data_IF_230677668191
#
_entry.id   IF_230677668191
#
_cell.length_a   1.000
_cell.length_b   1.000
_cell.length_c   1.000
_cell.angle_alpha   90.00
_cell.angle_beta   90.00
_cell.angle_gamma   90.00
#
_symmetry.space_group_name_H-M   'P 1'
#
loop_
_entity.id
_entity.type
_entity.pdbx_description
1 polymer ?
#
# COMPACT_ATOMS: atom_id res chain seq x y z
N UNK A 1 -3.28 1.55 -9.51
CA UNK A 1 -4.50 2.00 -8.93
C UNK A 1 -4.36 2.96 -7.30
N UNK A 2 -5.33 3.85 -6.89
CA UNK A 2 -4.59 4.97 -6.18
C UNK A 2 -5.07 4.61 -4.74
N UNK A 3 -5.91 3.58 -4.28
CA UNK A 3 -6.36 3.09 -2.74
C UNK A 3 -6.14 1.60 -3.03
N UNK A 4 -5.70 1.36 -1.51
CA UNK A 4 -5.60 -0.87 -1.46
C UNK A 4 -6.70 -0.87 -1.59
N UNK A 5 -8.07 -0.67 -1.07
CA UNK A 5 -9.64 -1.21 -1.53
C UNK A 5 -9.49 -1.33 -2.81
N UNK A 6 -9.10 -0.64 -3.47
CA UNK A 6 -9.61 -0.52 -5.38
C UNK A 6 -8.76 -1.64 -5.58
N UNK A 7 -7.67 -1.81 -5.06
CA UNK A 7 -6.63 -3.43 -5.51
C UNK A 7 -7.51 -4.17 -4.72
N UNK A 8 -7.68 -4.45 -3.58
CA UNK A 8 -8.37 -5.60 -3.19
C UNK A 8 -9.82 -6.00 -3.62
N UNK A 9 -10.77 -5.21 -4.15
CA UNK A 9 -11.78 -5.51 -4.95
C UNK A 9 -11.47 -6.48 -6.51
N UNK A 10 -10.18 -6.12 -7.00
CA UNK A 10 -9.65 -6.72 -8.49
C UNK A 10 -9.61 -8.04 -7.32
N UNK A 11 -9.10 -8.18 -6.46
CA UNK A 11 -8.18 -9.68 -6.35
C UNK A 11 -9.28 -10.50 -5.70
N UNK A 12 -10.54 -9.54 -5.01
CA UNK A 12 -11.62 -10.72 -4.47
C UNK A 12 -12.14 -11.07 -6.01
N UNK A 13 -12.14 -10.15 -7.02
CA UNK A 13 -13.15 -10.77 -8.38
C UNK A 13 -12.18 -11.60 -9.07
N UNK A 14 -10.89 -11.48 -8.52
CA UNK A 14 -10.15 -12.89 -9.40
C UNK A 14 -10.36 -14.06 -8.30
N UNK A 15 -10.61 -14.39 -6.71
CA UNK A 15 -10.87 -15.38 -6.36
C UNK A 15 -12.37 -16.06 -7.14
N UNK A 16 -13.00 -14.79 -7.14
CA UNK A 16 -14.50 -15.46 -6.96
C UNK A 16 -14.40 -16.30 -8.19
N UNK A 17 -13.78 -15.78 -9.72
CA UNK A 17 -13.23 -16.38 -10.66
C UNK A 17 -12.33 -17.14 -10.67
N UNK A 18 -12.00 -17.75 -9.97
CA UNK A 18 -10.14 -18.73 -9.59
C UNK A 18 -9.70 -18.21 -10.77
N UNK A 19 -9.13 -17.17 -11.05
CA UNK A 19 -8.43 -16.53 -12.40
C UNK A 19 -6.87 -16.05 -11.40
N UNK A 20 -6.00 -15.92 -12.70
CA UNK A 20 -4.84 -15.30 -12.37
C UNK A 20 -5.22 -13.47 -12.12
N UNK A 21 -4.11 -13.62 -11.02
CA UNK A 21 -3.86 -11.67 -10.49
C UNK A 21 -2.53 -11.43 -10.81
N UNK A 22 -2.23 -10.60 -11.61
CA UNK A 22 -0.89 -9.38 -11.43
C UNK A 22 -1.11 -8.57 -10.87
N UNK A 23 -0.95 -7.54 -10.10
CA UNK A 23 -0.70 -6.11 -10.33
C UNK A 23 1.10 -5.92 -10.78
N UNK A 24 0.79 -4.46 -11.76
CA UNK A 24 2.31 -4.09 -11.43
C UNK A 24 2.18 -2.31 -11.04
N UNK A 25 3.28 -2.21 -10.60
CA UNK A 25 3.23 -0.87 -10.01
C UNK A 25 4.52 -0.11 -10.46
N UNK A 26 3.93 1.15 -11.24
CA UNK A 26 5.02 2.03 -11.69
C UNK A 26 5.13 3.31 -10.50
N UNK A 27 6.47 2.92 -9.58
CA UNK A 27 7.05 4.26 -9.15
C UNK A 27 7.81 4.73 -9.69
N UNK A 28 7.34 6.02 -9.71
CA UNK A 28 7.79 7.51 -9.76
C UNK A 28 8.03 8.53 -8.84
N UNK A 29 9.09 8.78 -8.79
CA UNK A 29 9.54 10.32 -8.10
C UNK A 29 8.36 11.17 -8.18
N UNK A 30 8.40 12.21 -7.50
CA UNK A 30 7.16 12.75 -7.48
C UNK A 30 8.18 14.34 -8.07
N UNK A 31 9.41 14.38 -8.02
CA UNK A 31 9.50 15.29 -8.94
C UNK A 31 9.58 14.98 -10.16
N UNK A 32 9.57 13.87 -10.90
CA UNK A 32 9.47 13.33 -12.18
C UNK A 32 8.21 13.48 -13.04
N UNK A 33 6.99 13.23 -11.88
CA UNK A 33 5.79 13.23 -11.64
C UNK A 33 5.47 14.47 -12.29
N UNK A 34 5.61 15.66 -11.32
CA UNK A 34 5.43 17.37 -11.55
C UNK A 34 6.14 17.25 -12.59
N UNK A 35 7.34 17.02 -13.61
CA UNK A 35 8.22 17.79 -14.69
C UNK A 35 7.42 17.08 -15.54
N UNK A 36 6.53 15.68 -15.72
CA UNK A 36 6.02 15.16 -16.42
C UNK A 36 4.63 15.53 -16.90
N UNK A 37 3.85 16.31 -15.71
CA UNK A 37 2.95 16.81 -15.67
C UNK A 37 2.79 18.58 -16.47
N UNK A 38 3.96 18.82 -16.52
CA UNK A 38 4.40 20.18 -17.08
C UNK A 38 3.90 19.88 -18.53
N UNK A 39 4.52 19.04 -18.76
CA UNK A 39 4.88 18.50 -20.53
C UNK A 39 3.63 18.30 -20.75
N UNK A 40 2.03 17.93 -20.37
CA UNK A 40 1.13 17.36 -20.48
C UNK A 40 0.35 18.64 -21.36
N UNK A 41 -0.61 18.08 -22.25
CA UNK A 41 -1.73 19.11 -23.06
C UNK A 41 -2.18 19.89 -21.76
N UNK A 42 -3.24 18.63 -20.81
CA UNK A 42 -4.01 19.75 -19.93
C UNK A 42 -2.96 19.01 -18.69
N UNK A 43 -2.52 20.12 -18.22
CA UNK A 43 -1.52 19.44 -16.23
C UNK A 43 -2.59 20.30 -15.58
N UNK A 44 -2.47 19.19 -14.25
CA UNK A 44 -3.38 19.38 -13.25
C UNK A 44 -2.58 20.51 -12.15
N UNK A 45 -2.85 20.92 -11.34
CA UNK A 45 -1.94 21.95 -10.64
C UNK A 45 -0.72 20.74 -9.80
N UNK A 46 0.75 21.57 -9.38
CA UNK A 46 1.43 20.87 -8.82
C UNK A 46 1.12 20.16 -7.49
N UNK A 47 -0.05 21.23 -6.70
CA UNK A 47 -0.14 21.03 -5.52
C UNK A 47 -1.34 19.74 -5.54
N UNK A 48 -1.96 19.44 -6.48
CA UNK A 48 -2.66 17.87 -6.58
C UNK A 48 -1.49 16.63 -6.62
N UNK A 49 -0.75 17.06 -7.33
CA UNK A 49 0.33 15.35 -7.33
C UNK A 49 1.25 15.87 -6.59
N UNK A 50 1.43 16.33 -5.46
CA UNK A 50 2.11 16.32 -4.49
C UNK A 50 0.91 15.68 -3.57
N UNK A 51 0.33 16.15 -3.09
CA UNK A 51 -1.11 15.60 -1.96
C UNK A 51 -1.35 13.90 -2.67
N UNK A 52 -1.51 14.18 -4.42
CA UNK A 52 -1.51 12.54 -4.27
C UNK A 52 -0.61 11.76 -4.09
N UNK A 53 0.73 11.62 -4.05
CA UNK A 53 1.91 11.12 -3.81
C UNK A 53 1.76 11.00 -2.76
N UNK A 54 1.30 11.81 -1.57
CA UNK A 54 1.90 12.01 -0.17
C UNK A 54 0.40 10.59 0.53
N UNK A 55 -0.99 10.30 -0.52
CA UNK A 55 -1.91 9.81 0.27
C UNK A 55 -1.94 8.66 -0.66
N UNK A 56 -0.90 8.02 -1.69
CA UNK A 56 -0.99 7.20 -2.31
C UNK A 56 -0.53 6.19 -1.58
N UNK A 57 -1.76 5.14 -1.89
CA UNK A 57 -1.57 3.61 -0.83
C UNK A 57 -0.39 2.59 -1.50
N UNK A 58 1.07 2.73 -1.49
CA UNK A 58 1.33 1.61 -2.61
C UNK A 58 1.47 0.16 -1.68
N UNK A 59 1.57 -0.16 -2.42
CA UNK A 59 1.76 -1.88 -2.35
C UNK A 59 2.62 -2.82 -1.74
N UNK A 60 2.42 -3.48 -0.71
CA UNK A 60 3.15 -4.09 0.39
C UNK A 60 2.83 -5.43 0.25
N UNK A 61 3.47 -6.21 -0.10
CA UNK A 61 3.37 -7.58 0.12
C UNK A 61 4.28 -8.20 0.99
N UNK A 62 4.49 -7.48 1.70
CA UNK A 62 5.48 -7.78 3.01
C UNK A 62 4.40 -8.29 4.48
N UNK A 63 2.75 -7.05 4.31
CA UNK A 63 2.23 -7.10 5.14
C UNK A 63 0.73 -7.74 4.98
N UNK A 64 0.64 -7.02 3.48
CA UNK A 64 -0.64 -7.98 2.43
C UNK A 64 -0.61 -8.99 2.01
N UNK A 65 -0.85 -9.98 2.07
CA UNK A 65 -0.40 -11.07 1.72
C UNK A 65 -1.40 -11.50 0.50
N UNK A 66 -2.27 -10.74 0.09
CA UNK A 66 -2.76 -11.05 -0.70
C UNK A 66 -1.93 -10.01 -2.23
N UNK A 67 -1.39 -8.99 -1.75
CA UNK A 67 -0.47 -8.32 -2.62
C UNK A 67 0.71 -9.12 -3.35
N UNK A 68 1.10 -10.14 -2.59
CA UNK A 68 2.04 -11.26 -3.14
C UNK A 68 2.29 -10.91 -4.41
N UNK A 69 0.92 -10.67 -5.68
CA UNK A 69 1.05 -11.20 -6.85
C UNK A 69 1.98 -9.42 -7.87
N UNK A 70 2.92 -8.89 -6.92
CA UNK A 70 2.93 -7.25 -7.21
C UNK A 70 4.39 -7.17 -8.15
N UNK A 71 4.47 -7.16 -9.46
CA UNK A 71 5.98 -6.01 -9.86
C UNK A 71 6.22 -4.60 -9.75
N UNK A 72 7.04 -4.67 -9.13
CA UNK A 72 7.56 -3.37 -9.12
C UNK A 72 8.29 -2.78 -10.42
N UNK A 73 7.81 -1.65 -11.26
CA UNK A 73 8.48 -0.70 -12.15
C UNK A 73 8.96 0.26 -11.69
N UNK A 74 10.78 0.68 -11.76
CA UNK A 74 10.53 2.12 -11.89
C UNK A 74 10.96 2.87 -13.23
N UNK A 75 10.56 4.16 -13.42
CA UNK A 75 10.64 4.83 -14.52
C UNK A 75 11.32 4.41 -15.69
N UNK A 76 12.84 4.28 -15.06
CA UNK A 76 13.73 4.03 -15.98
C UNK A 76 14.13 2.25 -15.92
N UNK A 77 13.04 1.75 -16.27
CA UNK A 77 13.07 0.07 -16.37
C UNK A 77 13.62 -0.35 -17.67
N UNK A 78 14.25 -1.28 -17.26
CA UNK A 78 15.45 -2.06 -18.33
C UNK A 78 14.24 -3.29 -19.30
N UNK A 79 14.84 -3.66 -20.22
CA UNK A 79 14.05 -4.61 -20.66
C UNK A 79 14.03 -6.22 -20.08
N UNK A 80 15.60 -6.29 -19.23
CA UNK A 80 14.99 -7.59 -18.17
C UNK A 80 14.10 -7.36 -17.53
N UNK A 81 13.44 -6.05 -16.45
CA UNK A 81 12.44 -5.79 -15.74
C UNK A 81 10.76 -6.51 -16.62
N UNK A 82 10.75 -6.00 -17.76
CA UNK A 82 9.45 -6.33 -19.03
C UNK A 82 9.63 -7.90 -18.78
N UNK A 83 10.48 -8.47 -19.26
CA UNK A 83 10.51 -9.79 -19.19
C UNK A 83 9.99 -10.48 -17.95
N UNK A 84 10.16 -9.74 -16.61
CA UNK A 84 9.76 -10.41 -15.31
C UNK A 84 8.48 -10.73 -15.53
N UNK A 85 7.63 -9.43 -15.93
CA UNK A 85 6.11 -9.19 -16.00
C UNK A 85 5.74 -10.09 -16.70
N UNK A 86 6.12 -10.79 -17.76
CA UNK A 86 6.06 -11.68 -18.99
C UNK A 86 6.04 -13.67 -18.25
N UNK A 87 7.28 -13.63 -17.22
CA UNK A 87 7.14 -15.00 -16.60
C UNK A 87 6.43 -14.78 -15.32
N UNK A 88 5.73 -13.40 -15.04
CA UNK A 88 5.11 -13.29 -13.68
C UNK A 88 3.69 -14.03 -14.22
N UNK A 89 2.95 -13.16 -15.89
CA UNK A 89 2.00 -13.70 -15.83
C UNK A 89 1.07 -15.11 -16.38
N UNK A 90 2.93 -15.29 -16.62
CA UNK A 90 2.66 -16.92 -16.67
C UNK A 90 2.81 -17.84 -15.17
N UNK A 91 3.43 -17.69 -14.70
CA UNK A 91 3.05 -17.90 -13.28
C UNK A 91 1.64 -17.48 -13.07
N UNK A 92 1.01 -16.12 -12.78
CA UNK A 92 -0.42 -16.15 -12.38
C UNK A 92 -1.53 -16.61 -13.07
N UNK A 93 -1.30 -17.16 -14.50
CA UNK A 93 -2.44 -17.36 -14.85
C UNK A 93 -2.18 -18.72 -14.51
N UNK A 94 -0.84 -19.94 -14.07
CA UNK A 94 -1.23 -21.40 -13.59
C UNK A 94 -1.28 -21.61 -12.30
N UNK A 95 -1.13 -20.64 -11.92
CA UNK A 95 -1.61 -20.69 -9.96
C UNK A 95 -2.40 -19.51 -9.67
N UNK A 96 -4.08 -19.73 -10.26
CA UNK A 96 -5.36 -18.54 -10.15
C UNK A 96 -5.61 -18.50 -8.55
N UNK A 97 -6.27 -16.97 -8.14
CA UNK A 97 -6.50 -16.67 -7.11
C UNK A 97 -7.67 -17.86 -6.34
N UNK A 98 -7.56 -18.48 -5.38
CA UNK A 98 -8.51 -19.14 -4.63
C UNK A 98 -9.24 -18.23 -3.67
N UNK A 99 -10.98 -18.32 -3.63
CA UNK A 99 -11.52 -17.90 -2.54
C UNK A 99 -10.68 -18.34 -1.53
N UNK A 100 -10.46 -17.25 -0.12
CA UNK A 100 -10.19 -17.45 1.35
C UNK A 100 -11.35 -18.61 1.65
N UNK A 101 -10.79 -19.78 1.83
CA UNK A 101 -11.46 -20.74 3.11
C UNK A 101 -12.52 -19.59 4.21
N UNK A 102 -13.73 -19.68 4.30
CA UNK A 102 -14.26 -18.77 4.78
C UNK A 102 -14.17 -19.06 6.30
N UNK A 103 -14.38 -20.62 6.76
CA UNK A 103 -13.97 -21.68 7.44
C UNK A 103 -12.70 -21.79 8.17
N UNK A 104 -11.92 -21.42 8.12
CA UNK A 104 -11.22 -21.42 9.27
C UNK A 104 -11.67 -20.18 10.41
N UNK A 105 -12.38 -20.88 11.59
CA UNK A 105 -12.38 -20.14 12.92
C UNK A 105 -11.18 -19.13 12.82
N UNK A 106 -11.53 -17.55 12.58
CA UNK A 106 -10.25 -16.57 12.44
C UNK A 106 -10.16 -16.52 14.54
N UNK A 107 -9.34 -17.20 14.78
CA UNK A 107 -9.02 -16.44 16.22
C UNK A 107 -9.27 -14.99 16.38
N UNK A 108 -9.88 -14.59 17.50
CA UNK A 108 -9.83 -13.28 17.81
C UNK A 108 -8.15 -12.69 18.13
N UNK A 109 -7.90 -11.94 17.60
CA UNK A 109 -7.26 -11.46 17.90
C UNK A 109 -6.86 -10.91 19.23
N UNK A 110 -5.56 -11.16 19.89
CA UNK A 110 -5.99 -11.01 21.47
C UNK A 110 -6.01 -9.19 21.89
N UNK A 111 -6.88 -8.97 22.80
CA UNK A 111 -6.69 -7.63 23.22
C UNK A 111 -5.35 -6.90 23.36
N UNK A 112 -3.97 -7.92 23.65
CA UNK A 112 -2.70 -7.55 24.03
C UNK A 112 -2.13 -7.39 22.69
N UNK A 113 -1.95 -8.27 21.52
CA UNK A 113 -1.88 -7.98 20.53
C UNK A 113 -2.04 -6.89 19.91
N UNK A 114 -3.18 -6.68 19.90
CA UNK A 114 -4.39 -5.31 19.22
C UNK A 114 -3.51 -4.04 19.49
N UNK A 115 -3.67 -4.44 20.82
CA UNK A 115 -3.10 -2.69 21.75
C UNK A 115 -1.12 -2.71 21.33
N UNK A 116 -0.76 -3.69 21.69
CA UNK A 116 0.69 -3.17 20.92
C UNK A 116 0.91 -2.93 19.44
N UNK A 117 0.10 -3.38 18.90
CA UNK A 117 -0.09 -2.92 17.24
C UNK A 117 -0.61 -1.72 17.19
N UNK A 118 -1.57 -1.24 17.46
CA UNK A 118 -1.64 0.03 17.85
C UNK A 118 -1.14 1.29 18.27
N UNK A 119 -0.30 0.42 19.47
CA UNK A 119 0.60 1.86 20.16
C UNK A 119 1.88 1.97 19.06
N UNK A 120 2.43 0.60 18.10
CA UNK A 120 3.51 0.93 16.99
C UNK A 120 3.33 1.73 15.57
N UNK A 121 1.66 1.57 15.29
CA UNK A 121 1.02 2.06 14.51
C UNK A 121 0.80 3.76 15.02
N UNK A 122 0.41 4.20 15.99
CA UNK A 122 0.48 5.36 16.83
C UNK A 122 1.99 6.10 16.41
N UNK A 123 3.13 5.38 16.75
CA UNK A 123 4.28 5.43 17.02
C UNK A 123 5.10 5.99 15.30
N UNK A 124 4.35 5.08 13.93
CA UNK A 124 4.77 5.35 13.09
C UNK A 124 3.99 6.65 12.51
N UNK A 125 2.89 6.93 12.70
CA UNK A 125 2.35 8.21 12.62
C UNK A 125 3.12 9.32 12.87
N UNK A 126 3.53 9.43 14.20
CA UNK A 126 4.05 10.73 14.96
C UNK A 126 5.02 10.69 14.67
N UNK A 127 6.33 9.82 14.03
CA UNK A 127 8.00 9.77 13.79
C UNK A 127 7.61 10.78 12.44
N UNK A 128 6.66 9.98 10.82
CA UNK A 128 6.34 10.25 9.92
C UNK A 128 5.67 12.03 10.07
N UNK A 129 4.79 12.11 10.97
CA UNK A 129 4.18 13.80 10.95
C UNK A 129 5.80 14.67 11.44
N UNK A 130 6.51 13.86 12.22
CA UNK A 130 7.70 14.86 12.86
C UNK A 130 8.55 15.08 11.65
N UNK A 131 9.07 13.81 10.62
CA UNK A 131 9.52 14.32 9.63
C UNK A 131 9.22 15.21 8.44
N UNK A 132 7.99 14.60 8.43
CA UNK A 132 7.51 15.89 7.59
C UNK A 132 7.30 17.40 7.96
N UNK A 133 7.41 17.46 8.94
CA UNK A 133 7.35 18.68 9.82
C UNK A 133 8.10 20.29 9.31
N UNK A 134 9.42 19.32 8.61
CA UNK A 134 10.43 20.55 8.28
C UNK A 134 10.32 20.70 6.53
N UNK A 135 9.62 20.12 5.98
CA UNK A 135 9.30 20.16 4.51
C UNK A 135 8.10 20.22 4.08
N UNK A 136 6.66 20.04 4.98
CA UNK A 136 5.80 20.78 4.41
C UNK A 136 5.40 21.98 5.60
N UNK A 137 4.23 22.97 4.43
CA UNK A 137 3.48 24.02 5.40
C UNK A 137 2.54 23.43 5.94
N UNK A 138 2.38 24.95 6.76
CA UNK A 138 1.39 24.23 7.70
C UNK A 138 -0.48 23.92 7.15
N UNK A 139 -0.88 23.63 6.26
CA UNK A 139 -2.08 23.54 5.84
C UNK A 139 -1.68 21.59 5.01
N UNK A 140 -0.43 21.28 4.39
CA UNK A 140 -0.41 20.38 4.40
C UNK A 140 0.23 19.39 5.25
N UNK A 141 0.78 20.13 6.17
CA UNK A 141 1.01 18.96 7.43
C UNK A 141 -0.83 18.70 8.12
N UNK A 142 -1.30 19.60 8.47
CA UNK A 142 -2.93 19.23 8.94
C UNK A 142 -3.15 18.17 7.91
N UNK A 143 -3.42 18.32 6.27
CA UNK A 143 -4.02 17.24 5.91
C UNK A 143 -3.16 15.60 5.69
N UNK A 144 -2.03 15.99 6.21
CA UNK A 144 -1.08 15.13 5.75
C UNK A 144 -1.48 13.94 7.38
N UNK A 145 -1.82 14.83 8.34
CA UNK A 145 -1.89 14.29 9.71
C UNK A 145 -3.45 13.84 10.05
N UNK A 146 -4.53 14.45 9.25
CA UNK A 146 -5.36 14.02 9.73
C UNK A 146 -5.58 12.60 8.03
N UNK A 147 -5.20 11.92 6.68
CA UNK A 147 -4.82 11.07 6.45
C UNK A 147 -4.07 10.21 7.26
N UNK A 148 -2.88 10.24 7.88
CA UNK A 148 -2.52 9.51 8.82
C UNK A 148 -3.28 8.58 9.87
N UNK A 149 -3.81 9.64 10.61
CA UNK A 149 -4.78 9.44 11.55
C UNK A 149 -5.99 8.46 11.10
N UNK A 150 -6.58 8.88 9.99
CA UNK A 150 -7.92 7.88 9.14
C UNK A 150 -7.24 6.16 8.85
N UNK A 151 -5.65 6.66 8.11
CA UNK A 151 -5.01 5.76 7.89
C UNK A 151 -5.25 4.63 8.63
N UNK A 152 -4.16 4.91 9.85
CA UNK A 152 -4.16 4.28 11.38
C UNK A 152 -5.08 3.20 11.62
N UNK A 153 -6.40 4.24 11.56
CA UNK A 153 -7.68 3.57 11.24
C UNK A 153 -8.12 2.03 10.69
N UNK A 154 -7.84 2.32 9.86
CA UNK A 154 -8.00 1.49 8.52
C UNK A 154 -6.54 0.15 8.94
N UNK A 155 -5.93 0.26 9.02
CA UNK A 155 -4.90 -0.44 9.09
C UNK A 155 -5.22 -1.66 10.23
N UNK A 156 -5.42 -0.92 11.19
CA UNK A 156 -5.91 -1.76 12.73
C UNK A 156 -6.99 -2.68 12.26
N UNK A 157 -8.34 -1.94 11.72
CA UNK A 157 -9.18 -2.82 11.17
C UNK A 157 -8.69 -4.01 10.33
N UNK A 158 -7.89 -3.81 9.47
CA UNK A 158 -7.51 -4.85 8.26
C UNK A 158 -6.68 -5.62 9.32
N UNK A 159 -6.05 -5.51 10.72
CA UNK A 159 -5.67 -6.47 11.19
C UNK A 159 -6.41 -6.94 12.01
N UNK A 160 -7.42 -6.55 12.62
CA UNK A 160 -8.33 -7.46 13.41
C UNK A 160 -8.89 -8.09 12.29
N UNK A 161 -9.70 -8.12 10.96
CA UNK A 161 -9.87 -8.75 10.05
C UNK A 161 -9.26 -9.84 9.79
N UNK A 162 -8.14 -9.76 9.96
CA UNK A 162 -6.95 -10.75 9.49
C UNK A 162 -6.02 -10.56 8.19
N UNK A 163 -6.93 -9.44 7.88
CA UNK A 163 -6.00 -8.85 6.05
C UNK A 163 -4.70 -8.32 5.68
N UNK A 164 -4.09 -8.63 6.81
CA UNK A 164 -2.73 -7.92 7.44
C UNK A 164 -2.19 -8.78 8.38
N UNK A 165 -0.84 -9.42 8.43
CA UNK A 165 0.00 -9.99 9.19
C UNK A 165 1.02 -8.96 10.04
N UNK A 166 1.23 -8.73 11.47
CA UNK A 166 1.89 -7.78 11.85
C UNK A 166 2.39 -8.73 13.40
N UNK A 167 2.96 -8.49 13.43
CA UNK A 167 3.92 -9.32 14.62
C UNK A 167 4.51 -8.12 15.25
N UNK A 168 3.88 -8.06 16.90
CA UNK A 168 4.04 -6.58 17.49
C UNK A 168 5.49 -6.46 17.92
N UNK A 169 6.23 -7.72 18.44
CA UNK A 169 7.79 -8.38 19.02
C UNK A 169 8.34 -8.00 18.16
N UNK A 170 8.54 -8.89 16.35
CA UNK A 170 9.63 -8.21 15.80
C UNK A 170 9.12 -7.36 14.82
N UNK A 171 8.45 -7.00 14.39
CA UNK A 171 8.01 -5.48 13.68
C UNK A 171 8.83 -4.44 14.15
N UNK A 172 9.88 -4.25 13.12
CA UNK A 172 10.22 -2.62 13.57
C UNK A 172 9.32 -1.52 13.07
N UNK A 173 9.83 -0.07 13.59
CA UNK A 173 8.90 0.77 13.71
C UNK A 173 9.08 1.55 11.58
N UNK A 174 10.08 1.33 11.49
CA UNK A 174 10.16 2.07 9.79
C UNK A 174 9.67 0.38 8.98
N UNK A 175 9.92 -0.63 9.45
CA UNK A 175 8.74 -1.58 8.73
C UNK A 175 6.95 -1.11 8.71
N UNK A 176 6.82 -0.76 9.87
CA UNK A 176 5.53 -0.31 10.43
C UNK A 176 5.12 1.06 9.33
N UNK A 177 6.30 1.94 9.33
CA UNK A 177 6.24 3.14 8.48
C UNK A 177 5.78 2.65 6.81
N UNK A 178 5.74 1.85 6.62
CA UNK A 178 5.77 1.17 4.91
C UNK A 178 4.20 0.86 4.90
N UNK A 179 3.39 0.95 6.12
CA UNK A 179 1.97 0.55 5.90
C UNK A 179 0.99 1.72 5.13
N UNK A 180 1.98 2.97 5.73
CA UNK A 180 1.47 4.92 5.19
C UNK A 180 2.17 5.02 4.25
#
# INVERSE_FOLDING_TARGET
>A
MYYRSMRYEIVALARKYRVGFLQVHLEVPLEEAQTRNTTRSNPIPQEIISRMWIKLEKPNEQFYKWERNTVHLTVNYKLEEIMKIEEKVAQCANNPEHPIEQDIERELVEQSTLHKVDLLLRKAVSDIIKDRRLTLNGLDLKQLSEHLVSRRRTILNDFKMGLIEVDPQSTTNEQIQSLF
#
